data_IF_903177038477
#
_entry.id   IF_903177038477
#
_cell.length_a   1.000
_cell.length_b   1.000
_cell.length_c   1.000
_cell.angle_alpha   90.00
_cell.angle_beta   90.00
_cell.angle_gamma   90.00
#
_symmetry.space_group_name_H-M   'P 1'
#
loop_
_entity.id
_entity.type
_entity.pdbx_description
1 polymer ?
#
# COMPACT_ATOMS: atom_id res chain seq x y z
N UNK A 1 -31.79 4.61 -21.47
CA UNK A 1 -31.07 5.16 -21.47
C UNK A 1 -29.85 4.76 -20.18
N UNK A 2 -29.38 3.85 -19.93
CA UNK A 2 -28.96 3.32 -18.86
C UNK A 2 -27.33 4.25 -18.72
N UNK A 3 -27.34 4.99 -17.67
CA UNK A 3 -25.67 5.72 -17.28
C UNK A 3 -24.91 4.69 -16.96
N UNK A 4 -23.87 5.00 -18.03
CA UNK A 4 -22.62 3.77 -17.41
C UNK A 4 -22.78 4.28 -16.34
N UNK A 5 -22.46 3.42 -15.64
CA UNK A 5 -21.62 3.32 -13.84
C UNK A 5 -20.09 3.81 -14.84
N UNK A 6 -19.70 5.18 -14.10
CA UNK A 6 -18.44 5.18 -14.18
C UNK A 6 -17.82 4.09 -13.43
N UNK A 7 -16.92 2.91 -13.61
CA UNK A 7 -16.50 2.13 -13.01
C UNK A 7 -14.80 2.80 -12.30
N UNK A 8 -15.13 3.65 -11.45
CA UNK A 8 -13.67 3.92 -11.14
C UNK A 8 -12.92 3.17 -10.26
N UNK A 9 -11.88 2.21 -10.86
CA UNK A 9 -10.76 1.65 -10.26
C UNK A 9 -9.96 2.55 -9.51
N UNK A 10 -9.74 2.56 -8.25
CA UNK A 10 -9.16 2.69 -7.25
C UNK A 10 -7.60 2.06 -7.09
N UNK A 11 -6.53 2.78 -7.12
CA UNK A 11 -5.53 2.43 -6.71
C UNK A 11 -5.14 2.26 -5.33
N UNK A 12 -4.42 1.44 -4.68
CA UNK A 12 -4.14 1.00 -3.34
C UNK A 12 -2.72 0.23 -3.23
N UNK A 13 -2.13 1.39 -2.26
CA UNK A 13 -1.03 1.09 -1.51
C UNK A 13 -1.43 0.31 -0.02
N UNK A 14 -0.90 -0.82 0.02
CA UNK A 14 -0.33 -1.55 1.19
C UNK A 14 1.23 -1.66 1.81
N UNK A 15 1.44 -0.86 2.64
CA UNK A 15 3.00 -0.40 3.37
C UNK A 15 2.73 -0.75 5.19
N UNK A 16 3.16 -2.16 5.23
CA UNK A 16 3.54 -2.05 6.92
C UNK A 16 5.17 -2.16 6.71
N UNK A 17 5.97 -1.96 8.03
CA UNK A 17 7.38 -2.00 8.78
C UNK A 17 7.30 -3.20 9.63
N UNK A 18 8.77 -3.56 9.78
CA UNK A 18 8.93 -3.75 10.90
C UNK A 18 9.56 -3.24 12.32
N UNK A 19 9.47 -3.27 13.10
CA UNK A 19 10.08 -2.35 14.12
C UNK A 19 11.02 -3.00 14.61
N UNK A 20 11.42 -4.29 13.97
CA UNK A 20 12.43 -5.76 14.03
C UNK A 20 12.83 -6.04 13.35
N UNK A 21 14.10 -5.86 12.17
CA UNK A 21 14.95 -6.30 11.06
C UNK A 21 14.05 -7.73 11.18
N UNK A 22 14.12 -8.69 12.27
CA UNK A 22 13.68 -10.20 11.73
C UNK A 22 12.61 -10.43 11.43
N UNK A 23 11.00 -9.50 11.34
CA UNK A 23 10.21 -9.42 10.80
C UNK A 23 9.72 -9.55 10.08
N UNK A 24 10.41 -9.19 8.84
CA UNK A 24 10.08 -8.40 7.70
C UNK A 24 9.51 -9.74 6.70
N UNK A 25 9.98 -10.76 7.23
CA UNK A 25 9.02 -11.42 6.56
C UNK A 25 7.53 -11.66 7.09
N UNK A 26 7.05 -11.11 8.13
CA UNK A 26 5.84 -11.38 8.26
C UNK A 26 5.66 -9.90 7.63
N UNK A 27 6.06 -8.84 7.83
CA UNK A 27 5.09 -7.92 7.25
C UNK A 27 5.32 -8.14 5.85
N UNK A 28 5.62 -8.55 5.18
CA UNK A 28 5.61 -9.19 3.28
C UNK A 28 4.13 -10.00 3.36
N UNK A 29 4.45 -11.01 4.39
CA UNK A 29 2.97 -11.78 4.22
C UNK A 29 2.05 -11.25 4.99
N UNK A 30 1.87 -10.25 5.80
CA UNK A 30 0.84 -9.77 5.81
C UNK A 30 0.26 -9.05 4.79
N UNK A 31 1.25 -7.56 4.19
CA UNK A 31 1.00 -7.11 3.03
C UNK A 31 -0.20 -8.36 1.84
N UNK A 32 0.63 -9.18 1.56
CA UNK A 32 0.12 -9.89 0.75
C UNK A 32 -1.42 -10.75 0.88
N UNK A 33 -1.34 -10.81 2.58
CA UNK A 33 -2.91 -11.29 2.27
C UNK A 33 -3.64 -10.23 2.47
N UNK A 34 -3.40 -9.18 2.46
CA UNK A 34 -3.94 -7.91 2.58
C UNK A 34 -4.50 -7.12 1.11
N UNK A 35 -3.69 -7.71 0.23
CA UNK A 35 -3.91 -7.22 -0.81
C UNK A 35 -4.44 -8.29 -1.34
N UNK A 36 -4.46 -9.80 -1.63
CA UNK A 36 -5.41 -11.01 -1.61
C UNK A 36 -7.30 -10.88 -1.29
N UNK A 37 -7.27 -10.27 -0.22
CA UNK A 37 -8.46 -10.00 0.58
C UNK A 37 -9.24 -8.54 -0.59
N UNK A 38 -8.17 -8.01 -0.33
CA UNK A 38 -8.16 -6.76 -1.71
C UNK A 38 -8.56 -7.11 -3.09
N UNK A 39 -8.21 -7.85 -3.65
CA UNK A 39 -8.24 -8.28 -4.92
C UNK A 39 -9.85 -9.03 -5.42
N UNK A 40 -10.42 -9.32 -4.32
CA UNK A 40 -11.77 -9.64 -4.15
C UNK A 40 -12.74 -8.60 -4.65
N UNK A 41 -12.44 -7.07 -4.38
CA UNK A 41 -12.87 -6.11 -4.89
C UNK A 41 -12.11 -5.54 -6.32
N UNK A 42 -13.05 -5.94 -7.62
CA UNK A 42 -12.26 -6.40 -9.05
C UNK A 42 -12.53 -4.46 -9.17
N UNK A 43 -12.43 -3.68 -7.93
CA UNK A 43 -12.30 -2.78 -8.47
C UNK A 43 -10.99 -1.84 -8.14
N UNK A 44 -10.49 -2.40 -7.26
CA UNK A 44 -9.61 -2.29 -6.84
C UNK A 44 -7.70 -2.70 -7.55
N UNK A 45 -7.18 -1.83 -7.59
CA UNK A 45 -5.34 -2.12 -8.23
C UNK A 45 -4.29 -2.07 -7.12
N UNK A 46 -3.68 -2.85 -6.83
CA UNK A 46 -2.26 -3.11 -5.91
C UNK A 46 -1.67 -2.44 -6.40
N UNK A 47 -1.13 -1.36 -5.97
CA UNK A 47 0.23 -0.92 -6.31
C UNK A 47 1.69 -0.94 -5.42
N UNK A 48 1.97 -2.25 -5.55
CA UNK A 48 3.10 -2.86 -5.05
C UNK A 48 4.83 -1.42 -4.56
N UNK A 49 4.72 -1.83 -3.17
CA UNK A 49 6.01 -0.68 -2.83
C UNK A 49 7.20 -1.87 -3.48
N UNK A 50 8.00 -0.60 -3.73
CA UNK A 50 9.43 -1.03 -4.49
C UNK A 50 10.54 -1.07 -3.42
N UNK A 51 11.62 -1.97 -3.35
CA UNK A 51 12.65 -1.74 -2.56
C UNK A 51 12.91 -1.01 -2.34
N UNK A 52 13.74 0.56 -3.80
CA UNK A 52 13.86 1.93 -3.27
C UNK A 52 13.29 2.66 -2.73
N UNK A 53 11.92 2.49 -2.69
CA UNK A 53 10.61 3.49 -2.04
C UNK A 53 11.24 3.82 -0.46
N UNK A 54 11.52 2.27 -0.02
CA UNK A 54 11.69 2.21 1.56
C UNK A 54 12.52 3.18 1.57
N UNK A 55 13.70 3.33 1.26
CA UNK A 55 15.51 4.57 1.52
C UNK A 55 15.49 5.54 1.70
N UNK A 56 13.72 5.67 0.87
CA UNK A 56 13.87 7.40 -0.07
C UNK A 56 14.00 8.00 1.22
N UNK A 57 12.11 7.71 2.41
CA UNK A 57 12.11 7.97 4.14
C UNK A 57 12.82 7.89 4.90
N UNK A 58 13.72 9.19 5.59
CA UNK A 58 13.95 9.02 6.33
C UNK A 58 12.77 8.57 7.62
N UNK A 59 13.09 7.37 8.76
CA UNK A 59 12.33 7.26 9.35
C UNK A 59 10.80 6.93 9.65
N UNK A 60 10.15 6.65 8.16
CA UNK A 60 8.89 6.13 7.51
C UNK A 60 8.14 7.66 8.27
N UNK A 61 8.17 9.00 7.60
CA UNK A 61 7.85 10.20 7.71
C UNK A 61 6.75 9.95 6.69
N UNK A 62 5.32 10.06 7.76
CA UNK A 62 4.03 9.79 6.85
C UNK A 62 4.06 10.75 5.79
N UNK A 63 4.51 12.47 5.79
CA UNK A 63 4.18 13.36 5.03
C UNK A 63 5.57 12.77 3.40
N UNK A 64 6.62 12.41 3.99
CA UNK A 64 7.10 11.72 2.62
C UNK A 64 6.31 10.55 1.52
N UNK A 65 5.89 9.72 2.95
CA UNK A 65 5.85 8.27 2.23
C UNK A 65 4.01 9.02 1.84
N UNK A 66 3.40 9.98 1.63
CA UNK A 66 2.30 10.06 1.13
C UNK A 66 2.17 10.97 -0.32
N UNK A 67 4.04 11.90 -0.09
CA UNK A 67 4.26 12.73 -1.46
C UNK A 67 4.63 11.30 -2.54
N UNK A 68 5.05 10.35 -1.95
CA UNK A 68 5.81 9.40 -2.99
C UNK A 68 4.84 8.54 -3.62
N UNK A 69 3.55 7.99 -2.41
CA UNK A 69 2.23 7.55 -3.13
C UNK A 69 1.79 8.05 -4.06
N UNK A 70 1.06 9.61 -3.73
CA UNK A 70 0.20 10.16 -4.36
C UNK A 70 1.23 11.22 -5.93
N UNK A 71 2.38 11.01 -5.84
CA UNK A 71 3.02 11.04 -7.10
C UNK A 71 3.06 9.69 -7.98
N UNK A 72 2.88 8.50 -7.32
CA UNK A 72 2.88 7.17 -7.94
C UNK A 72 1.48 6.91 -8.26
N UNK A 73 0.30 7.90 -8.01
CA UNK A 73 -1.10 8.13 -8.48
C UNK A 73 -2.14 7.13 -7.02
N UNK A 74 -1.22 6.94 -6.15
CA UNK A 74 -2.29 6.10 -5.30
C UNK A 74 -3.24 6.49 -4.98
N UNK A 75 -4.81 6.11 -5.16
CA UNK A 75 -6.48 6.72 -4.17
C UNK A 75 -6.12 6.79 -2.87
N UNK A 76 -5.77 5.15 -3.04
CA UNK A 76 -5.64 4.61 -1.23
C UNK A 76 -4.17 4.68 -0.72
N UNK A 77 -3.85 4.59 0.42
CA UNK A 77 -2.88 4.58 1.19
C UNK A 77 -2.85 3.73 2.98
N UNK A 78 -2.76 2.27 2.82
CA UNK A 78 -2.92 1.92 3.95
C UNK A 78 -1.20 1.68 5.10
N UNK A 79 -1.30 2.08 6.08
CA UNK A 79 -0.18 2.50 6.72
C UNK A 79 -0.14 1.47 7.90
N UNK A 80 1.25 0.93 8.77
CA UNK A 80 0.98 0.59 9.93
C UNK A 80 2.24 -0.26 9.81
N UNK A 81 2.69 -0.59 11.09
CA UNK A 81 3.89 -0.81 12.04
C UNK A 81 3.27 -2.39 12.58
N UNK A 82 4.52 -3.52 12.16
CA UNK A 82 4.33 -4.66 12.95
C UNK A 82 5.73 -4.78 13.96
N UNK A 83 4.86 -4.51 14.96
CA UNK A 83 5.56 -4.25 16.35
C UNK A 83 5.12 -4.62 17.64
N UNK A 84 5.69 -4.78 19.01
CA UNK A 84 5.16 -5.36 20.04
C UNK A 84 5.64 -4.42 21.21
#
# INVERSE_FOLDING_TARGET
MFAEEKIVTGKIVVSFAAEDDQKAWVVNALEQNIYNDLSGYTRLVPLYKSADQEQLCKKRDVDCILEIYKRLGADALMLGVVGS
#
